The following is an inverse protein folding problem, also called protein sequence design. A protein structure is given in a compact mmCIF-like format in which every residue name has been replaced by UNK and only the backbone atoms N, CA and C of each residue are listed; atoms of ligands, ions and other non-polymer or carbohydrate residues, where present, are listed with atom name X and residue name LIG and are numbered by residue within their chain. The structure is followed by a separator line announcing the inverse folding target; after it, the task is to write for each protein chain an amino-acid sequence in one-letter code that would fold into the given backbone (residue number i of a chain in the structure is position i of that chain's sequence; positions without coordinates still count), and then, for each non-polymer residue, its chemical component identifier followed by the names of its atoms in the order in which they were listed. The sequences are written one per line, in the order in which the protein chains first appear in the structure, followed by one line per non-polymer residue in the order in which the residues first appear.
data_IF_943192932460
#
_entry.id   IF_943192932460
#
_cell.length_a   1.000
_cell.length_b   1.000
_cell.length_c   1.000
_cell.angle_alpha   90.00
_cell.angle_beta   90.00
_cell.angle_gamma   90.00
#
_symmetry.space_group_name_H-M   'P 1'
#
loop_
_entity.id
_entity.type
_entity.pdbx_description
1 polymer ?
#
# COMPACT_ATOMS: atom_id res chain seq x y z
N UNK A 1 -1.36 9.18 4.71
CA UNK A 1 -0.22 9.96 4.47
C UNK A 1 1.32 9.40 4.74
N UNK A 2 2.24 9.57 3.77
CA UNK A 2 3.30 9.11 4.21
C UNK A 2 4.38 9.22 5.36
N UNK A 3 3.92 9.78 5.96
CA UNK A 3 4.75 9.86 7.99
C UNK A 3 3.34 9.59 8.71
N UNK A 4 3.99 9.42 10.14
CA UNK A 4 2.88 9.63 11.05
C UNK A 4 3.58 10.61 12.05
N UNK A 5 2.85 11.48 12.88
CA UNK A 5 3.46 11.99 13.92
C UNK A 5 4.35 10.69 14.74
N UNK A 6 5.00 11.62 15.71
CA UNK A 6 6.49 11.11 16.70
C UNK A 6 6.29 10.46 17.73
N UNK A 7 6.51 8.94 17.44
CA UNK A 7 5.60 7.70 18.54
C UNK A 7 6.23 8.98 20.18
N UNK A 8 7.07 9.32 20.10
CA UNK A 8 7.83 9.60 21.47
C UNK A 8 6.65 11.22 21.85
N UNK A 9 5.52 11.60 20.87
CA UNK A 9 5.09 12.73 21.10
C UNK A 9 3.73 11.88 21.55
N UNK A 10 3.22 10.57 21.40
CA UNK A 10 1.82 10.24 20.93
C UNK A 10 1.43 9.24 22.46
N UNK A 11 2.27 7.77 22.36
CA UNK A 11 2.25 6.39 22.90
C UNK A 11 3.07 6.60 24.20
N UNK A 12 4.73 6.42 23.86
CA UNK A 12 6.03 6.46 24.29
C UNK A 12 6.54 7.55 24.85
N UNK A 13 6.00 7.44 26.30
CA UNK A 13 6.02 8.45 27.33
C UNK A 13 7.99 8.12 27.80
N UNK A 14 8.25 8.88 27.73
CA UNK A 14 9.94 9.31 27.84
C UNK A 14 10.65 10.14 28.65
N UNK A 15 10.34 10.40 30.54
CA UNK A 15 10.62 11.28 31.46
C UNK A 15 11.71 11.07 31.23
N UNK A 16 12.90 10.70 31.13
CA UNK A 16 14.11 10.84 31.35
C UNK A 16 14.82 12.13 30.58
N UNK A 17 14.04 11.86 29.16
CA UNK A 17 14.82 12.98 27.55
C UNK A 17 14.37 14.50 28.69
N UNK A 18 13.88 14.43 29.57
CA UNK A 18 13.57 15.59 29.83
C UNK A 18 14.98 16.24 30.86
N UNK A 19 15.60 15.39 31.54
CA UNK A 19 16.62 15.67 32.36
C UNK A 19 18.27 15.74 31.25
N UNK A 20 17.88 15.63 29.98
CA UNK A 20 18.84 15.56 28.32
C UNK A 20 18.54 16.43 27.71
N UNK A 21 17.39 17.86 28.15
CA UNK A 21 16.88 18.46 26.77
C UNK A 21 17.90 19.63 26.12
N UNK A 22 18.48 19.80 25.18
CA UNK A 22 18.99 20.77 24.61
C UNK A 22 20.77 19.93 24.78
N UNK A 23 20.78 18.76 25.57
CA UNK A 23 22.39 18.21 25.38
C UNK A 23 22.07 17.27 24.33
N UNK A 24 23.87 16.94 23.92
CA UNK A 24 24.42 16.37 22.38
C UNK A 24 23.76 14.89 23.34
N UNK A 25 23.27 14.30 22.05
CA UNK A 25 22.96 12.82 21.64
C UNK A 25 24.36 11.80 22.35
N UNK A 26 23.97 11.13 23.32
CA UNK A 26 25.33 10.29 23.93
C UNK A 26 25.03 9.50 22.65
N UNK A 27 26.74 9.39 22.84
CA UNK A 27 27.73 8.02 21.79
C UNK A 27 26.80 7.04 21.89
N UNK A 28 27.00 6.51 23.27
CA UNK A 28 26.14 5.70 23.35
C UNK A 28 24.88 5.18 22.57
N UNK A 29 23.94 6.18 22.73
CA UNK A 29 22.41 5.73 21.57
C UNK A 29 23.11 6.06 20.23
N UNK A 30 23.71 6.81 19.71
CA UNK A 30 24.16 7.17 18.26
C UNK A 30 24.77 5.68 17.77
N UNK A 31 25.59 5.45 18.29
CA UNK A 31 25.99 4.23 18.33
C UNK A 31 27.11 3.96 16.95
N UNK A 32 27.48 4.88 16.14
CA UNK A 32 27.65 5.27 14.32
C UNK A 32 26.30 5.43 13.75
N UNK A 33 25.24 5.08 14.03
CA UNK A 33 24.14 4.94 13.48
C UNK A 33 24.04 6.02 11.95
N UNK A 34 24.13 5.01 10.73
CA UNK A 34 23.57 6.03 9.49
C UNK A 34 22.49 7.23 10.03
N UNK A 35 22.86 8.60 9.50
CA UNK A 35 22.12 9.46 9.49
C UNK A 35 21.79 9.92 8.02
N UNK A 36 20.62 10.51 7.94
CA UNK A 36 19.89 11.07 6.53
C UNK A 36 21.23 12.28 5.90
N UNK A 37 21.36 12.20 4.42
CA UNK A 37 21.85 13.67 4.39
C UNK A 37 21.07 14.95 4.61
N UNK A 38 20.32 15.23 5.14
CA UNK A 38 19.71 16.36 5.75
C UNK A 38 19.95 16.67 7.09
N UNK A 39 20.56 15.74 7.87
CA UNK A 39 20.55 15.63 8.75
C UNK A 39 22.27 15.87 9.50
N UNK A 40 22.99 15.50 8.36
CA UNK A 40 24.39 15.28 8.41
C UNK A 40 25.13 16.44 8.37
N UNK A 41 25.99 16.64 9.62
CA UNK A 41 26.68 17.42 10.09
C UNK A 41 26.05 19.02 10.97
N UNK A 42 24.62 18.03 11.45
CA UNK A 42 24.05 19.00 12.14
C UNK A 42 23.99 18.40 13.38
N UNK A 43 23.54 19.51 14.49
CA UNK A 43 23.92 19.55 15.73
C UNK A 43 22.92 18.36 16.22
N UNK A 44 23.04 17.38 16.96
CA UNK A 44 22.14 16.30 17.50
C UNK A 44 21.73 16.24 18.64
N UNK A 45 20.56 17.47 19.13
CA UNK A 45 20.23 17.85 20.43
C UNK A 45 19.31 16.78 20.91
N UNK A 46 19.00 16.05 21.93
CA UNK A 46 17.63 15.71 22.77
C UNK A 46 16.93 16.87 22.85
N UNK A 47 15.65 16.13 22.56
CA UNK A 47 14.30 16.47 22.55
C UNK A 47 13.03 16.04 23.20
N UNK A 48 13.15 16.33 24.18
CA UNK A 48 11.60 15.81 25.21
C UNK A 48 10.25 16.07 24.22
N UNK A 49 9.31 15.11 24.23
CA UNK A 49 7.96 15.72 23.52
C UNK A 49 7.42 16.93 24.66
N UNK A 50 7.19 17.99 23.95
CA UNK A 50 6.48 19.65 24.89
C UNK A 50 5.33 18.48 25.33
N UNK A 51 4.27 17.97 24.90
CA UNK A 51 3.41 17.20 25.29
C UNK A 51 3.07 16.95 26.52
N UNK A 52 1.91 16.95 27.42
CA UNK A 52 1.41 16.33 28.70
C UNK A 52 0.85 14.85 28.44
N UNK A 53 1.73 13.39 29.36
CA UNK A 53 1.00 12.32 29.39
C UNK A 53 0.44 11.88 30.33
N UNK A 54 -0.50 11.13 30.37
CA UNK A 54 -1.21 10.58 31.51
C UNK A 54 -1.18 9.16 30.78
N UNK A 55 -1.28 8.02 31.94
CA UNK A 55 -2.22 6.83 32.20
C UNK A 55 -3.79 6.55 32.00
N UNK A 56 -3.82 5.69 31.16
CA UNK A 56 -5.54 5.70 30.35
C UNK A 56 -6.02 4.10 30.66
N UNK A 57 -7.00 4.54 30.86
CA UNK A 57 -7.85 3.13 31.10
C UNK A 57 -7.53 2.35 32.48
N UNK A 58 -8.26 1.11 32.27
CA UNK A 58 -7.20 0.12 33.36
C UNK A 58 -5.90 -0.49 33.48
N UNK A 59 -5.36 -0.44 32.17
CA UNK A 59 -4.37 -0.80 31.11
C UNK A 59 -3.38 -0.13 31.29
N UNK A 60 -3.66 0.58 31.82
CA UNK A 60 -2.72 2.46 32.56
C UNK A 60 -1.66 2.81 31.09
N UNK A 61 -2.42 2.48 29.95
CA UNK A 61 -1.49 2.74 28.87
C UNK A 61 -1.04 4.63 28.51
N UNK A 62 0.29 4.85 28.58
CA UNK A 62 0.68 6.12 28.66
C UNK A 62 -0.16 7.01 27.00
N UNK A 63 -0.30 7.86 26.98
CA UNK A 63 -1.15 8.94 26.11
C UNK A 63 -1.06 10.15 26.33
N UNK A 64 -0.21 10.72 25.68
CA UNK A 64 -0.37 12.31 24.91
C UNK A 64 -1.98 13.04 25.24
N UNK A 65 -2.05 14.32 25.47
CA UNK A 65 -3.24 15.49 26.08
C UNK A 65 -3.69 15.43 24.22
N UNK A 66 -2.90 15.45 23.10
CA UNK A 66 -4.10 15.64 21.76
C UNK A 66 -4.63 14.22 21.53
N UNK A 67 -4.96 13.15 21.96
CA UNK A 67 -6.18 12.28 21.57
C UNK A 67 -7.35 12.37 22.85
N UNK A 68 -7.86 13.34 23.18
CA UNK A 68 -9.34 13.67 23.93
C UNK A 68 -10.03 12.59 23.95
N UNK A 69 -10.70 11.96 22.96
CA UNK A 69 -11.62 10.76 22.60
C UNK A 69 -10.79 9.84 22.56
N UNK A 70 -9.78 9.60 21.75
CA UNK A 70 -9.02 8.23 21.71
C UNK A 70 -9.07 7.24 23.04
N UNK A 71 -8.42 8.02 24.12
CA UNK A 71 -8.66 7.77 25.56
C UNK A 71 -9.86 7.25 25.93
N UNK A 72 -11.24 7.40 25.84
CA UNK A 72 -12.45 7.11 26.19
C UNK A 72 -12.04 5.16 25.83
N UNK A 73 -11.45 4.94 25.08
CA UNK A 73 -11.14 3.29 24.82
C UNK A 73 -10.17 2.95 25.09
N UNK A 74 -8.82 3.49 25.79
CA UNK A 74 -7.60 2.77 25.88
C UNK A 74 -7.37 1.61 26.53
N UNK A 75 -8.68 1.05 26.96
CA UNK A 75 -8.48 -0.72 27.23
C UNK A 75 -8.63 -1.18 26.17
N UNK A 76 -9.34 -1.10 24.94
CA UNK A 76 -9.71 -1.33 23.85
C UNK A 76 -8.86 -1.28 22.88
N UNK A 77 -7.33 -1.17 23.39
CA UNK A 77 -6.00 -0.43 22.43
C UNK A 77 -4.87 -1.28 22.69
N UNK A 78 -4.26 -2.37 21.86
CA UNK A 78 -3.34 -2.74 21.75
C UNK A 78 -1.70 -1.77 21.29
N UNK A 79 -1.01 -2.25 22.37
CA UNK A 79 0.10 -0.93 22.05
C UNK A 79 1.56 -1.59 21.59
N UNK A 80 1.99 -1.81 20.43
CA UNK A 80 3.18 -2.82 20.02
C UNK A 80 4.45 -1.68 20.09
N UNK A 81 4.89 -2.01 21.35
CA UNK A 81 6.56 -0.99 21.93
C UNK A 81 8.13 -2.09 21.04
N UNK A 82 7.51 -3.15 20.80
CA UNK A 82 8.73 -3.47 20.14
C UNK A 82 9.04 -4.03 19.12
N UNK A 83 8.00 -3.26 18.03
CA UNK A 83 8.54 -2.48 16.16
C UNK A 83 9.95 -2.31 16.46
N UNK A 84 11.00 -2.60 15.77
CA UNK A 84 12.05 -1.75 15.36
C UNK A 84 12.20 -2.23 13.88
N UNK A 85 13.27 -1.06 12.98
CA UNK A 85 13.69 -1.10 11.57
C UNK A 85 14.84 -1.16 11.86
N UNK A 86 15.53 -0.69 10.70
CA UNK A 86 17.03 -0.38 10.29
C UNK A 86 16.65 0.82 9.54
N UNK A 87 15.15 0.63 8.81
CA UNK A 87 15.59 1.74 7.66
C UNK A 87 15.43 3.45 8.56
N UNK A 88 16.80 4.06 7.74
CA UNK A 88 16.88 5.59 8.41
C UNK A 88 15.52 6.14 7.86
N UNK A 89 14.97 6.09 6.50
CA UNK A 89 14.11 6.85 5.85
C UNK A 89 12.99 6.65 5.87
N UNK A 90 11.75 7.58 5.52
CA UNK A 90 10.91 6.74 6.08
C UNK A 90 10.03 5.93 4.92
N UNK A 91 10.41 6.02 3.53
CA UNK A 91 9.96 5.74 2.41
C UNK A 91 10.46 4.42 2.24
N UNK A 92 11.50 3.42 2.35
CA UNK A 92 12.26 2.25 2.73
C UNK A 92 11.30 1.94 4.46
N UNK A 93 11.21 2.43 5.46
CA UNK A 93 10.50 1.89 6.64
C UNK A 93 8.99 1.93 6.25
N UNK A 94 8.51 2.91 5.45
CA UNK A 94 6.86 2.16 5.02
C UNK A 94 7.00 0.84 4.67
N UNK A 95 7.96 0.56 3.47
CA UNK A 95 8.12 -0.52 2.86
C UNK A 95 8.04 -1.65 3.08
N UNK A 96 8.78 -1.20 4.18
CA UNK A 96 9.19 -2.87 5.54
C UNK A 96 7.85 -2.97 6.08
N UNK A 97 7.33 -1.76 7.00
CA UNK A 97 6.12 -1.74 8.05
C UNK A 97 4.78 -2.84 6.65
N UNK A 98 5.02 -2.68 5.64
CA UNK A 98 3.67 -3.14 4.64
C UNK A 98 4.10 -4.45 3.92
N UNK A 99 5.32 -4.85 4.08
CA UNK A 99 5.58 -6.01 3.00
C UNK A 99 6.99 -6.98 3.62
N UNK A 100 7.40 -6.61 4.50
CA UNK A 100 8.46 -7.11 5.59
C UNK A 100 9.45 -6.94 5.01
N UNK A 101 10.16 -6.02 3.82
CA UNK A 101 11.51 -5.39 2.97
C UNK A 101 11.87 -4.10 3.28
N UNK A 102 12.54 -3.60 3.29
CA UNK A 102 12.95 -2.45 2.94
C UNK A 102 12.80 -2.54 1.52
N UNK A 103 13.20 -3.64 0.56
CA UNK A 103 13.39 -3.83 -1.18
C UNK A 103 12.28 -3.52 -1.60
N UNK A 104 11.52 -2.63 -2.34
CA UNK A 104 10.05 -3.23 -2.91
C UNK A 104 10.22 -4.10 -4.30
N UNK A 105 8.81 -5.06 -4.26
CA UNK A 105 9.00 -6.09 -5.02
C UNK A 105 7.85 -7.48 -4.23
N UNK A 106 7.96 -7.42 -2.90
CA UNK A 106 7.34 -8.66 -1.74
C UNK A 106 6.32 -8.02 -1.98
N UNK A 107 5.38 -8.96 -1.43
CA UNK A 107 4.12 -8.84 -1.27
C UNK A 107 3.60 -8.24 -0.50
N UNK A 108 2.55 -7.18 -0.18
CA UNK A 108 1.98 -6.45 1.14
C UNK A 108 1.02 -7.74 1.79
N UNK A 109 1.59 -6.72 3.26
CA UNK A 109 0.57 -7.82 4.32
C UNK A 109 -1.27 -8.51 4.04
N UNK A 110 -1.76 -6.91 3.22
CA UNK A 110 -2.65 -7.37 2.98
C UNK A 110 -3.24 -8.24 2.08
N UNK A 111 -2.13 -8.14 1.25
CA UNK A 111 -1.91 -9.51 0.02
C UNK A 111 -1.88 -10.86 0.65
N UNK A 112 -1.17 -10.69 1.49
CA UNK A 112 -0.32 -12.34 2.29
C UNK A 112 -1.79 -12.41 3.10
N UNK A 113 -2.09 -11.63 3.48
CA UNK A 113 -3.56 -12.09 4.58
C UNK A 113 -4.70 -12.82 3.18
N UNK A 114 -4.89 -12.16 1.93
CA UNK A 114 -6.15 -12.42 1.34
C UNK A 114 -5.94 -13.63 0.76
N UNK A 115 -4.37 -14.09 0.59
CA UNK A 115 -3.97 -14.71 -0.53
C UNK A 115 -4.27 -16.29 1.02
N UNK A 116 -3.15 -16.11 1.93
CA UNK A 116 -3.50 -17.61 3.16
C UNK A 116 -5.21 -17.44 3.98
N UNK A 117 -5.84 -16.90 3.61
CA UNK A 117 -7.48 -16.47 4.33
C UNK A 117 -7.98 -16.72 2.97
N UNK A 118 -7.74 -16.36 2.13
CA UNK A 118 -8.70 -16.70 1.16
C UNK A 118 -9.72 -15.24 1.31
N UNK A 119 -11.45 -14.94 0.57
CA UNK A 119 -12.04 -13.83 0.77
C UNK A 119 -13.68 -14.62 1.03
N UNK A 120 -13.78 -13.74 1.89
CA UNK A 120 -15.17 -13.83 2.10
C UNK A 120 -15.97 -13.26 1.22
N UNK A 121 -15.86 -12.45 0.01
CA UNK A 121 -16.78 -12.03 -0.94
C UNK A 121 -16.11 -12.40 -2.23
N UNK A 122 -17.10 -12.77 -2.92
CA UNK A 122 -16.61 -12.63 -4.64
C UNK A 122 -16.70 -11.52 -5.65
N UNK A 123 -17.40 -10.57 -5.34
CA UNK A 123 -17.85 -9.57 -5.99
C UNK A 123 -16.99 -8.28 -5.26
N UNK A 124 -16.29 -7.68 -4.18
CA UNK A 124 -15.59 -6.87 -3.64
C UNK A 124 -14.09 -7.08 -3.24
N UNK A 125 -13.13 -6.38 -3.72
CA UNK A 125 -11.44 -6.00 -3.38
C UNK A 125 -11.75 -7.03 -1.84
N UNK A 126 -10.80 -7.86 -1.45
CA UNK A 126 -10.26 -8.36 -0.51
C UNK A 126 -9.75 -7.42 0.72
N UNK A 127 -8.97 -6.11 0.49
CA UNK A 127 -8.95 -5.28 1.16
C UNK A 127 -8.58 -4.07 0.20
N UNK A 128 -8.77 -2.97 0.88
CA UNK A 128 -9.03 -1.31 -0.08
C UNK A 128 -7.92 -0.41 0.90
N UNK A 129 -7.25 0.52 0.21
CA UNK A 129 -6.55 1.46 0.64
C UNK A 129 -6.89 2.74 0.24
N UNK A 130 -7.51 3.62 1.69
CA UNK A 130 -7.84 4.24 1.48
C UNK A 130 -6.49 5.91 1.15
N UNK A 131 -6.52 6.50 0.33
CA UNK A 131 -5.21 7.83 -0.02
C UNK A 131 -5.68 8.60 0.32
N UNK A 132 -4.87 9.40 0.93
CA UNK A 132 -5.23 11.07 1.87
C UNK A 132 -4.88 12.53 0.96
N UNK A 133 -5.04 11.51 0.07
CA UNK A 133 -4.78 13.25 -0.71
C UNK A 133 -4.99 12.35 -2.18
N UNK A 134 -5.94 13.34 -3.03
CA UNK A 134 -5.98 13.07 -4.50
C UNK A 134 -4.96 14.64 -5.69
N UNK A 135 -3.92 13.68 -6.22
CA UNK A 135 -3.21 14.80 -7.17
C UNK A 135 -4.25 15.82 -7.78
N UNK A 136 -4.19 16.61 -7.18
CA UNK A 136 -4.99 18.14 -8.37
C UNK A 136 -4.16 18.71 -8.79
N UNK A 137 -3.41 18.38 -9.57
CA UNK A 137 -2.77 19.40 -10.51
C UNK A 137 -1.67 20.37 -9.84
N UNK A 138 -0.87 19.96 -8.93
CA UNK A 138 0.00 20.54 -8.58
C UNK A 138 0.05 21.75 -7.16
N UNK A 139 -1.14 22.51 -6.64
CA UNK A 139 -1.75 23.12 -5.75
C UNK A 139 -1.20 22.27 -4.42
N UNK A 140 -1.50 20.98 -4.38
CA UNK A 140 -1.57 20.35 -3.12
C UNK A 140 0.22 19.46 -2.98
N UNK A 141 0.51 19.15 -1.55
CA UNK A 141 1.61 18.39 -1.15
C UNK A 141 1.19 17.41 -0.80
N UNK A 142 1.07 16.10 -2.13
CA UNK A 142 0.27 15.10 -2.01
C UNK A 142 2.24 14.32 -2.12
N UNK A 143 2.43 14.15 -0.51
CA UNK A 143 3.27 12.67 -0.88
C UNK A 143 3.00 11.39 -1.32
N UNK A 144 3.78 10.96 -2.33
CA UNK A 144 2.98 9.94 -3.25
C UNK A 144 3.05 8.68 -2.21
N UNK A 145 1.94 8.16 -2.59
CA UNK A 145 1.90 6.87 -1.81
C UNK A 145 1.87 5.77 -2.97
N UNK A 146 3.28 5.02 -2.84
CA UNK A 146 3.53 4.08 -4.14
C UNK A 146 2.69 2.39 -3.72
N UNK A 147 1.98 2.63 -5.41
CA UNK A 147 1.02 1.20 -5.18
C UNK A 147 2.16 -0.19 -4.26
N UNK A 148 3.22 -0.50 -4.53
CA UNK A 148 3.86 -1.15 -4.07
C UNK A 148 3.58 -1.39 -2.42
N UNK A 149 3.15 -0.37 -1.67
CA UNK A 149 2.93 -0.51 -0.33
C UNK A 149 1.68 -1.34 -0.19
N UNK A 150 0.92 -1.43 -1.11
CA UNK A 150 0.01 -2.69 -0.77
C UNK A 150 -0.38 -3.81 -2.24
N UNK A 151 0.96 -3.76 -2.69
CA UNK A 151 1.47 -5.21 -3.79
C UNK A 151 0.99 -6.03 -3.60
N UNK A 152 0.46 -6.69 -4.69
CA UNK A 152 0.77 -8.39 -4.75
C UNK A 152 1.99 -9.47 -5.06
N UNK A 153 3.15 -8.19 -5.66
CA UNK A 153 4.76 -8.77 -5.44
C UNK A 153 4.23 -10.23 -6.45
N UNK A 154 4.64 -11.18 -6.12
CA UNK A 154 4.79 -12.43 -6.59
C UNK A 154 3.51 -13.19 -6.26
N UNK A 155 2.77 -12.61 -5.76
CA UNK A 155 1.28 -13.34 -5.79
C UNK A 155 0.41 -12.79 -6.91
N UNK A 156 -0.18 -13.53 -7.07
CA UNK A 156 -1.95 -13.37 -8.23
C UNK A 156 -2.19 -12.08 -8.34
N UNK A 157 -2.31 -11.26 -9.13
CA UNK A 157 -3.19 -9.51 -9.25
C UNK A 157 -4.12 -9.85 -8.43
N UNK A 158 -5.75 -10.97 -8.07
CA UNK A 158 -6.27 -11.09 -7.42
C UNK A 158 -5.99 -10.63 -6.15
N UNK A 159 -4.74 -10.95 -5.41
CA UNK A 159 -4.89 -10.09 -4.13
C UNK A 159 -4.51 -8.88 -3.83
N UNK A 160 -4.05 -8.08 -5.07
CA UNK A 160 -3.82 -6.63 -5.20
C UNK A 160 -4.80 -5.64 -4.36
N UNK A 161 -4.14 -4.63 -3.67
CA UNK A 161 -4.96 -4.00 -2.83
C UNK A 161 -5.09 -2.94 -3.41
N UNK A 162 -7.00 -2.50 -3.39
CA UNK A 162 -7.73 -1.67 -4.41
C UNK A 162 -7.64 -0.25 -3.56
N UNK A 163 -7.22 0.42 -4.76
CA UNK A 163 -6.66 1.99 -4.25
C UNK A 163 -8.11 2.51 -3.95
N UNK A 164 -8.91 3.40 -3.32
CA UNK A 164 -10.01 4.07 -2.68
C UNK A 164 -9.95 5.54 -2.93
N UNK A 165 -10.73 5.92 -3.54
CA UNK A 165 -10.53 7.82 -3.28
C UNK A 165 -11.50 8.38 -2.78
N UNK A 166 -11.03 9.51 -2.11
CA UNK A 166 -11.79 9.90 -1.05
C UNK A 166 -13.13 11.16 -1.78
N UNK A 167 -13.28 11.17 -2.98
CA UNK A 167 -14.01 12.14 -3.90
C UNK A 167 -14.21 11.47 -5.19
N UNK A 168 -15.38 11.69 -5.93
CA UNK A 168 -15.67 11.24 -7.60
C UNK A 168 -15.62 9.80 -7.09
N UNK A 169 -15.16 8.93 -8.29
CA UNK A 169 -15.62 7.66 -8.31
C UNK A 169 -14.41 7.14 -7.58
N UNK A 170 -15.02 6.10 -6.34
CA UNK A 170 -14.53 5.67 -5.09
C UNK A 170 -13.14 4.64 -5.88
N UNK A 171 -13.73 3.71 -6.60
CA UNK A 171 -12.52 2.87 -7.52
C UNK A 171 -12.46 3.54 -8.82
N UNK A 172 -11.11 3.96 -9.54
CA UNK A 172 -11.19 4.54 -10.65
C UNK A 172 -11.62 3.74 -11.92
N UNK A 173 -12.71 4.58 -12.69
CA UNK A 173 -13.38 4.01 -13.87
C UNK A 173 -14.49 3.64 -13.75
N UNK A 174 -14.76 3.30 -12.28
CA UNK A 174 -16.24 2.14 -11.77
C UNK A 174 -17.56 2.80 -12.73
N UNK A 175 -17.59 4.27 -12.68
CA UNK A 175 -19.24 4.34 -13.34
C UNK A 175 -18.95 4.83 -14.99
N UNK A 176 -19.34 4.99 -15.08
CA UNK A 176 -19.25 5.15 -17.26
C UNK A 176 -19.20 6.39 -17.12
N UNK A 177 -18.83 6.40 -18.33
CA UNK A 177 -17.87 7.97 -18.91
C UNK A 177 -19.16 8.50 -19.25
N UNK A 178 -19.35 9.99 -19.63
CA UNK A 178 -20.64 10.76 -19.99
C UNK A 178 -20.80 10.50 -20.89
N UNK A 179 -21.92 10.03 -21.52
CA UNK A 179 -22.20 10.06 -22.99
C UNK A 179 -23.00 8.39 -23.36
N UNK A 180 -22.08 7.72 -22.75
CA UNK A 180 -22.00 6.18 -22.36
C UNK A 180 -23.37 5.43 -21.61
N UNK A 181 -24.21 4.90 -21.87
CA UNK A 181 -25.28 4.59 -20.80
C UNK A 181 -24.89 2.89 -21.00
N UNK A 182 -25.40 2.40 -19.61
CA UNK A 182 -25.25 0.69 -18.86
C UNK A 182 -25.54 0.15 -20.16
N UNK A 183 -26.47 0.27 -21.08
CA UNK A 183 -26.80 -0.71 -21.96
C UNK A 183 -25.48 -0.65 -23.20
N UNK A 184 -25.33 0.31 -23.94
CA UNK A 184 -23.96 -0.02 -24.63
C UNK A 184 -22.92 -0.54 -23.57
N UNK A 185 -22.38 -0.05 -22.98
CA UNK A 185 -21.31 -0.77 -21.80
C UNK A 185 -21.42 -2.24 -22.00
N UNK A 186 -23.06 -2.87 -21.47
CA UNK A 186 -22.89 -4.18 -21.07
C UNK A 186 -23.02 -4.85 -22.73
N UNK A 187 -23.23 -4.33 -23.59
CA UNK A 187 -23.21 -4.55 -25.26
C UNK A 187 -21.69 -4.97 -25.11
N UNK A 188 -20.90 -3.96 -24.99
CA UNK A 188 -19.38 -3.90 -24.96
C UNK A 188 -18.15 -4.82 -24.27
N UNK A 189 -19.11 -5.00 -23.09
CA UNK A 189 -18.59 -6.27 -22.57
C UNK A 189 -19.13 -7.85 -22.57
N UNK A 190 -20.02 -7.85 -23.41
CA UNK A 190 -20.58 -9.41 -23.74
C UNK A 190 -19.96 -9.45 -24.77
N UNK A 191 -19.87 -8.20 -26.01
CA UNK A 191 -18.91 -8.68 -27.28
C UNK A 191 -17.60 -9.22 -26.76
N UNK A 192 -17.04 -8.58 -25.92
CA UNK A 192 -15.40 -8.80 -25.50
C UNK A 192 -15.55 -10.40 -24.93
N UNK A 193 -16.25 -10.62 -23.95
CA UNK A 193 -15.97 -11.77 -23.62
C UNK A 193 -16.52 -13.15 -24.36
N UNK A 194 -17.68 -12.89 -25.61
CA UNK A 194 -17.94 -13.94 -26.51
C UNK A 194 -16.61 -14.06 -27.38
N UNK A 195 -15.94 -13.03 -27.58
CA UNK A 195 -14.66 -13.00 -28.49
C UNK A 195 -13.56 -13.81 -27.90
N UNK A 196 -13.37 -13.45 -26.44
CA UNK A 196 -12.39 -13.94 -25.62
C UNK A 196 -12.88 -16.04 -24.87
N UNK A 197 -14.23 -16.13 -25.47
CA UNK A 197 -14.67 -17.51 -25.22
C UNK A 197 -13.99 -18.25 -26.48
N UNK A 198 -13.83 -17.61 -27.94
CA UNK A 198 -13.57 -17.80 -29.13
C UNK A 198 -12.61 -18.50 -29.22
N UNK A 199 -11.81 -17.73 -28.91
CA UNK A 199 -9.67 -17.20 -28.56
C UNK A 199 -9.42 -18.99 -28.03
N UNK A 200 -10.07 -18.67 -26.42
CA UNK A 200 -10.00 -19.74 -25.83
C UNK A 200 -9.98 -21.22 -25.79
N UNK A 201 -11.62 -21.38 -26.80
CA UNK A 201 -11.58 -22.28 -27.45
C UNK A 201 -10.68 -23.18 -28.86
N UNK A 202 -10.03 -21.74 -29.57
CA UNK A 202 -8.89 -21.84 -30.33
C UNK A 202 -7.88 -22.57 -29.89
N UNK A 203 -7.33 -22.27 -28.90
CA UNK A 203 -6.38 -22.60 -27.86
C UNK A 203 -6.41 -23.77 -27.04
N UNK A 204 -7.56 -24.10 -26.85
CA UNK A 204 -7.63 -26.00 -26.72
C UNK A 204 -7.57 -26.59 -27.69
N UNK A 205 -8.13 -26.20 -28.68
CA UNK A 205 -8.49 -27.09 -29.88
C UNK A 205 -6.35 -27.28 -30.82
N UNK A 206 -5.86 -25.92 -30.53
CA UNK A 206 -4.35 -26.18 -30.84
C UNK A 206 -3.75 -27.17 -29.86
N UNK A 207 -3.94 -27.09 -28.58
CA UNK A 207 -3.32 -27.88 -27.35
C UNK A 207 -3.53 -29.25 -27.24
N UNK A 208 -4.77 -29.70 -27.79
CA UNK A 208 -4.89 -30.98 -28.02
C UNK A 208 -4.15 -31.74 -29.67
N UNK A 209 -3.79 -30.86 -30.62
CA UNK A 209 -3.45 -31.38 -31.84
C UNK A 209 -1.66 -32.11 -31.29
N UNK A 210 -1.57 -33.20 -31.56
CA UNK A 210 0.33 -33.71 -31.45
C UNK A 210 1.01 -32.92 -31.90
N UNK A 211 2.36 -33.02 -31.51
CA UNK A 211 3.23 -31.76 -32.63
C UNK A 211 4.10 -32.35 -33.18
N UNK A 212 3.63 -32.07 -34.12
CA UNK A 212 4.35 -33.02 -35.75
C UNK A 212 5.17 -31.83 -35.70
N UNK A 213 6.81 -32.36 -35.95
CA UNK A 213 7.81 -31.05 -36.47
C UNK A 213 7.62 -30.39 -37.28
N UNK A 214 8.11 -28.67 -37.36
CA UNK A 214 7.50 -28.02 -38.24
C UNK A 214 8.16 -28.56 -39.50
N UNK A 215 7.41 -29.11 -40.43
CA UNK A 215 7.33 -28.99 -42.04
C UNK A 215 6.37 -28.00 -42.50
N UNK A 216 6.95 -26.64 -43.17
CA UNK A 216 6.18 -25.89 -43.87
C UNK A 216 4.34 -25.92 -44.33
N UNK A 217 3.96 -24.99 -43.35
CA UNK A 217 2.53 -24.42 -43.72
C UNK A 217 2.17 -22.74 -43.51
N UNK A 218 2.62 -22.44 -44.67
CA UNK A 218 1.76 -21.35 -45.24
C UNK A 218 1.72 -21.17 -47.19
N UNK A 219 0.57 -21.70 -46.73
CA UNK A 219 -0.56 -21.33 -48.04
C UNK A 219 -1.87 -20.92 -47.45
N UNK A 220 -2.03 -19.64 -48.35
CA UNK A 220 -3.66 -19.27 -48.19
C UNK A 220 -4.00 -17.61 -47.83
N UNK A 221 -2.89 -16.70 -48.65
CA UNK A 221 -3.17 -15.59 -48.39
C UNK A 221 -3.33 -14.18 -49.40
N UNK A 222 -2.50 -15.03 -50.65
CA UNK A 222 -2.72 -14.31 -51.92
C UNK A 222 -3.39 -14.61 -52.79
N UNK A 223 -4.32 -14.85 -53.00
CA UNK A 223 -5.19 -15.38 -54.22
C UNK A 223 -6.39 -14.86 -54.06
N UNK A 224 -6.98 -13.86 -53.54
CA UNK A 224 -8.53 -13.02 -53.94
C UNK A 224 -8.14 -11.61 -53.84
N UNK A 225 -7.77 -10.89 -55.23
CA UNK A 225 -8.17 -9.55 -55.40
C UNK A 225 -7.94 -10.01 -57.19
N UNK A 226 -9.32 -10.27 -58.07
CA UNK A 226 -9.02 -10.41 -59.33
C UNK A 226 -10.25 -9.42 -59.89
N UNK A 227 -9.67 -8.07 -60.24
CA UNK A 227 -10.54 -7.13 -61.25
C UNK A 227 -9.50 -5.96 -61.33
#
# INVERSE_FOLDING_TARGET
MAGAPSQIDLFDYKPELVKHFRKPLPPSVSMGQRVTAMSKGKEQLVAPSKYQFKRQGKSGIWMCELFPRLRQVADDLCIINSLNTNAINHDPAKTFLCTGSEIPGRASMGAWISYGLGSMNRDLPDFVVPTSAFWTGGTRNVQALYSRLWGSGPLPSKHQGVKFQTAGDPVLFLSNPKGIDTSIRRRMLDTGRAVGEDCRGWSAEFRQRPWEPLGYWWPGLLQQNGR
#
